data_IF_821534191178
#
_entry.id   IF_821534191178
#
_cell.length_a   1.000
_cell.length_b   1.000
_cell.length_c   1.000
_cell.angle_alpha   90.00
_cell.angle_beta   90.00
_cell.angle_gamma   90.00
#
_symmetry.space_group_name_H-M   'P 1'
#
loop_
_entity.id
_entity.type
_entity.pdbx_description
1 polymer ?
#
# COMPACT_ATOMS: atom_id res chain seq x y z
N UNK A 1 -7.82 -9.35 -3.96
CA UNK A 1 -7.49 -9.90 -5.12
C UNK A 1 -7.07 -10.94 -6.19
N UNK A 2 -5.94 -11.58 -5.78
CA UNK A 2 -5.04 -12.48 -6.26
C UNK A 2 -5.81 -13.83 -6.55
N UNK A 3 -7.15 -14.39 -5.69
CA UNK A 3 -7.94 -15.47 -6.21
C UNK A 3 -8.66 -15.27 -7.84
N UNK A 4 -9.08 -13.56 -8.01
CA UNK A 4 -9.46 -13.04 -9.26
C UNK A 4 -8.65 -13.27 -10.43
N UNK A 5 -7.30 -13.35 -10.09
CA UNK A 5 -6.10 -13.73 -11.38
C UNK A 5 -6.92 -15.02 -11.54
N UNK A 6 -6.60 -15.80 -10.85
CA UNK A 6 -6.91 -17.78 -11.35
C UNK A 6 -8.92 -17.90 -11.62
N UNK A 7 -9.33 -17.06 -11.37
CA UNK A 7 -10.96 -17.21 -11.65
C UNK A 7 -10.86 -16.83 -12.75
N UNK A 8 -10.34 -15.34 -13.52
CA UNK A 8 -9.91 -15.18 -14.54
C UNK A 8 -9.37 -15.71 -16.17
N UNK A 9 -8.42 -16.72 -15.41
CA UNK A 9 -7.73 -17.51 -15.82
C UNK A 9 -8.42 -18.94 -16.34
N UNK A 10 -8.94 -19.16 -15.31
CA UNK A 10 -10.03 -20.34 -15.49
C UNK A 10 -11.19 -19.98 -16.66
N UNK A 11 -11.66 -19.02 -16.76
CA UNK A 11 -12.19 -18.59 -17.33
C UNK A 11 -11.83 -18.05 -18.96
N UNK A 12 -10.85 -17.73 -18.80
CA UNK A 12 -9.95 -17.07 -20.45
C UNK A 12 -9.39 -18.25 -21.27
N UNK A 13 -8.61 -18.81 -19.87
CA UNK A 13 -7.50 -19.60 -20.78
C UNK A 13 -6.34 -19.20 -21.12
N UNK A 14 -5.94 -18.04 -21.01
CA UNK A 14 -5.09 -16.99 -21.69
C UNK A 14 -4.34 -16.09 -20.52
N UNK A 15 -2.98 -15.96 -20.10
CA UNK A 15 -2.50 -14.89 -19.29
C UNK A 15 -2.57 -13.54 -19.85
N UNK A 16 -2.59 -12.66 -21.15
CA UNK A 16 -2.71 -12.05 -21.39
C UNK A 16 -4.02 -11.66 -21.74
N UNK A 17 -5.65 -12.72 -22.36
CA UNK A 17 -6.30 -11.47 -21.55
C UNK A 17 -6.89 -11.18 -20.31
N UNK A 18 -6.24 -12.02 -19.01
CA UNK A 18 -6.22 -11.76 -17.55
C UNK A 18 -5.41 -10.16 -17.32
N UNK A 19 -4.46 -10.02 -18.43
CA UNK A 19 -3.78 -8.61 -17.93
C UNK A 19 -3.94 -7.74 -18.53
N UNK A 20 -4.83 -7.70 -20.05
CA UNK A 20 -6.31 -6.67 -20.40
C UNK A 20 -7.04 -6.43 -19.11
N UNK A 21 -7.19 -6.97 -18.33
CA UNK A 21 -8.34 -6.46 -17.28
C UNK A 21 -8.14 -6.21 -15.46
N UNK A 22 -6.85 -6.09 -15.65
CA UNK A 22 -6.05 -6.19 -14.61
C UNK A 22 -5.10 -4.70 -14.09
N UNK A 23 -5.40 -4.40 -13.62
CA UNK A 23 -4.24 -3.14 -12.93
C UNK A 23 -3.45 -3.65 -11.40
N UNK A 24 -2.18 -3.24 -11.01
CA UNK A 24 -1.57 -3.53 -9.78
C UNK A 24 -1.12 -2.31 -9.25
N UNK A 25 -1.65 -2.07 -7.65
CA UNK A 25 -1.08 -1.16 -6.94
C UNK A 25 -0.68 -1.59 -5.94
N UNK A 26 1.05 -1.43 -6.16
CA UNK A 26 2.07 -2.14 -4.86
C UNK A 26 2.18 -1.12 -4.05
N UNK A 27 2.18 -1.19 -2.37
CA UNK A 27 2.28 -0.46 -1.33
C UNK A 27 3.66 -0.48 -0.43
N UNK A 28 4.01 -1.90 -1.20
CA UNK A 28 5.02 -2.17 0.29
C UNK A 28 6.65 -1.96 -0.66
N UNK A 29 7.38 -1.10 -0.04
CA UNK A 29 8.66 -1.09 -0.77
C UNK A 29 9.93 -1.72 0.44
N UNK A 30 9.37 -2.86 0.74
CA UNK A 30 10.67 -4.02 1.29
C UNK A 30 10.12 -5.37 0.82
N UNK A 31 11.26 -6.31 0.34
CA UNK A 31 10.89 -7.54 0.08
C UNK A 31 10.12 -8.65 1.51
N UNK A 32 10.09 -8.54 2.36
CA UNK A 32 9.86 -8.82 4.13
C UNK A 32 7.89 -8.44 4.40
N UNK A 33 7.80 -7.42 3.56
CA UNK A 33 6.18 -7.28 3.75
C UNK A 33 5.53 -7.74 2.62
N UNK A 34 5.96 -8.60 1.72
CA UNK A 34 5.70 -9.41 0.33
C UNK A 34 5.40 -10.42 1.00
N UNK A 35 3.52 -10.68 0.60
CA UNK A 35 3.78 -12.29 1.31
C UNK A 35 4.33 -13.30 0.21
N UNK A 36 4.91 -14.51 1.03
CA UNK A 36 5.09 -15.65 0.31
C UNK A 36 3.94 -16.89 0.72
N UNK A 37 3.44 -17.26 0.16
CA UNK A 37 2.78 -18.37 0.86
C UNK A 37 2.72 -19.70 0.22
N UNK A 38 2.81 -21.17 1.10
CA UNK A 38 2.56 -22.79 0.61
C UNK A 38 1.75 -22.72 -0.98
N UNK A 39 2.05 -23.40 -1.79
CA UNK A 39 1.11 -23.36 -2.96
C UNK A 39 -0.08 -24.69 -2.45
N UNK A 40 0.86 -25.55 -1.50
CA UNK A 40 -0.53 -26.52 -1.09
C UNK A 40 -1.31 -25.86 0.26
N UNK A 41 -0.92 -25.42 0.46
CA UNK A 41 -1.72 -24.03 1.74
C UNK A 41 -3.39 -23.81 1.13
N UNK A 42 -2.56 -23.41 -0.10
CA UNK A 42 -3.31 -22.34 -1.01
C UNK A 42 -4.39 -23.55 -2.12
N UNK A 43 -4.21 -24.46 -2.20
CA UNK A 43 -4.65 -25.38 -3.21
C UNK A 43 -5.75 -25.84 -2.06
N UNK A 44 -5.08 -26.43 -0.87
CA UNK A 44 -6.62 -26.59 0.14
C UNK A 44 -7.37 -25.73 0.38
N UNK A 45 -7.16 -24.48 0.37
CA UNK A 45 -8.07 -23.52 0.75
C UNK A 45 -8.92 -22.76 -0.89
N UNK A 46 -8.52 -23.83 -1.65
CA UNK A 46 -9.62 -23.50 -3.00
C UNK A 46 -9.33 -22.32 -3.51
N UNK A 47 -7.66 -22.01 -3.65
CA UNK A 47 -7.56 -20.41 -4.06
C UNK A 47 -7.70 -20.24 -5.30
N UNK A 48 -7.28 -21.53 -6.14
CA UNK A 48 -7.26 -21.45 -7.68
C UNK A 48 -8.22 -22.00 -8.64
N UNK A 49 -9.47 -22.66 -7.37
CA UNK A 49 -10.12 -23.13 -8.20
C UNK A 49 -10.11 -24.04 -9.12
N UNK A 50 -10.73 -24.94 -10.06
CA UNK A 50 -10.27 -25.99 -11.19
C UNK A 50 -8.65 -25.71 -11.71
N UNK A 51 -8.02 -25.07 -10.97
CA UNK A 51 -6.57 -24.99 -11.66
C UNK A 51 -5.63 -26.40 -10.82
N UNK A 52 -4.89 -27.28 -11.65
CA UNK A 52 -3.84 -28.14 -11.13
C UNK A 52 -2.97 -26.99 -11.21
N UNK A 53 -2.27 -27.58 -9.72
CA UNK A 53 -1.19 -26.91 -9.31
C UNK A 53 0.65 -26.68 -10.45
N UNK A 54 0.42 -27.70 -11.09
CA UNK A 54 1.28 -27.85 -12.17
C UNK A 54 0.99 -26.37 -13.11
N UNK A 55 0.07 -26.52 -13.78
CA UNK A 55 -0.89 -25.55 -14.37
C UNK A 55 -0.28 -24.17 -13.65
N UNK A 56 -0.38 -24.21 -12.34
CA UNK A 56 -0.73 -22.76 -11.51
C UNK A 56 0.78 -22.37 -12.00
N UNK A 57 1.72 -23.38 -10.86
CA UNK A 57 3.04 -23.21 -10.92
C UNK A 57 3.91 -22.44 -12.35
N UNK A 58 3.15 -23.08 -13.46
CA UNK A 58 3.69 -22.68 -15.23
C UNK A 58 3.37 -21.54 -15.54
N UNK A 59 1.97 -20.95 -15.33
CA UNK A 59 1.82 -19.53 -15.66
C UNK A 59 1.96 -18.85 -14.43
N UNK A 60 2.39 -18.57 -13.45
CA UNK A 60 2.63 -17.52 -12.19
C UNK A 60 4.30 -17.79 -12.52
N UNK A 61 5.12 -18.94 -13.41
CA UNK A 61 6.51 -18.92 -13.14
C UNK A 61 6.79 -19.22 -11.82
N UNK A 62 5.77 -20.12 -11.04
CA UNK A 62 6.73 -19.86 -9.57
C UNK A 62 7.27 -21.92 -9.65
N UNK A 63 9.13 -21.47 -9.46
CA UNK A 63 9.58 -22.47 -9.24
C UNK A 63 9.59 -22.97 -7.69
N UNK A 64 9.35 -23.84 -7.35
CA UNK A 64 9.73 -24.57 -6.16
C UNK A 64 8.03 -24.71 -5.52
N UNK A 65 7.61 -24.29 -4.30
CA UNK A 65 6.30 -24.71 -3.65
C UNK A 65 5.74 -23.23 -2.96
N UNK A 66 6.62 -22.26 -3.27
CA UNK A 66 6.06 -20.64 -2.59
C UNK A 66 5.56 -20.31 -3.40
N UNK A 67 4.42 -19.18 -3.66
CA UNK A 67 3.77 -18.91 -4.39
C UNK A 67 4.45 -16.95 -3.64
N UNK A 68 4.66 -16.44 -4.29
CA UNK A 68 4.94 -15.07 -3.75
C UNK A 68 4.03 -13.85 -4.78
N UNK A 69 3.12 -13.48 -4.01
CA UNK A 69 1.69 -12.67 -4.25
C UNK A 69 2.05 -11.78 -5.21
N UNK A 70 2.89 -10.75 -5.05
CA UNK A 70 3.45 -9.26 -5.69
C UNK A 70 3.80 -10.15 -6.81
N UNK A 71 4.84 -11.31 -7.03
CA UNK A 71 5.13 -11.20 -8.77
C UNK A 71 4.04 -11.98 -9.35
N UNK A 72 3.05 -12.36 -8.56
CA UNK A 72 1.78 -12.93 -9.65
C UNK A 72 1.06 -11.89 -9.87
N UNK A 73 0.84 -10.85 -8.92
CA UNK A 73 0.16 -9.81 -9.15
C UNK A 73 0.61 -8.92 -10.50
N UNK A 74 2.40 -8.94 -10.60
CA UNK A 74 2.81 -8.66 -11.57
C UNK A 74 3.14 -9.21 -12.81
N UNK A 75 2.65 -10.38 -12.60
CA UNK A 75 2.69 -11.02 -13.98
C UNK A 75 1.63 -10.83 -14.69
N UNK A 76 0.45 -10.74 -14.03
CA UNK A 76 -1.09 -10.74 -14.14
C UNK A 76 -1.46 -9.83 -15.12
N UNK A 77 -1.35 -8.36 -14.33
CA UNK A 77 -1.40 -6.88 -14.91
C UNK A 77 -0.94 -6.28 -15.94
N UNK A 78 -1.84 -5.45 -16.58
CA UNK A 78 -1.17 -5.04 -17.83
C UNK A 78 -0.40 -3.71 -17.33
N UNK A 79 -0.13 -3.15 -16.08
CA UNK A 79 0.43 -2.19 -15.57
C UNK A 79 0.57 -2.44 -14.18
N UNK A 80 1.28 -1.69 -13.23
CA UNK A 80 1.02 -2.05 -11.77
C UNK A 80 1.48 -0.38 -12.13
N UNK A 81 1.57 0.06 -10.34
CA UNK A 81 2.06 1.36 -10.13
C UNK A 81 2.67 1.70 -8.60
N UNK A 82 3.54 2.06 -8.35
CA UNK A 82 4.11 2.14 -6.96
C UNK A 82 3.48 4.12 -6.31
N UNK A 83 2.80 3.95 -5.30
CA UNK A 83 2.05 5.08 -4.77
C UNK A 83 2.79 6.35 -5.08
N UNK A 84 4.12 6.48 -4.97
CA UNK A 84 4.94 7.60 -5.33
C UNK A 84 6.42 7.79 -6.26
N UNK A 85 6.86 8.72 -6.65
CA UNK A 85 7.86 7.93 -7.48
C UNK A 85 9.40 7.56 -6.86
N UNK A 86 9.53 7.66 -5.47
CA UNK A 86 10.36 6.89 -4.73
C UNK A 86 10.24 5.79 -4.97
N UNK A 87 9.13 5.32 -4.29
CA UNK A 87 8.01 3.73 -3.82
C UNK A 87 7.61 3.15 -5.62
N UNK A 88 7.80 4.12 -6.65
CA UNK A 88 8.20 3.77 -8.13
C UNK A 88 9.66 2.74 -8.56
N UNK A 89 10.76 3.52 -7.87
CA UNK A 89 12.11 3.32 -7.78
C UNK A 89 12.43 2.50 -7.29
N UNK A 90 12.04 2.20 -6.01
CA UNK A 90 12.31 1.36 -4.87
C UNK A 90 11.29 -0.35 -5.61
N UNK A 91 10.05 -0.40 -5.82
CA UNK A 91 9.77 -1.10 -6.54
C UNK A 91 10.54 -1.82 -7.66
N UNK A 92 10.95 -0.71 -8.93
CA UNK A 92 11.31 -1.33 -10.15
C UNK A 92 13.05 -1.88 -9.63
N UNK A 93 13.66 -1.56 -8.72
CA UNK A 93 14.61 -2.34 -8.16
C UNK A 93 14.76 -3.36 -7.52
N UNK A 94 13.48 -3.86 -6.92
CA UNK A 94 13.18 -5.10 -6.34
C UNK A 94 12.70 -5.94 -7.58
N UNK A 95 11.86 -5.37 -8.13
CA UNK A 95 10.94 -6.61 -9.40
C UNK A 95 11.92 -6.79 -10.64
N UNK A 96 11.78 -5.57 -10.76
CA UNK A 96 12.13 -5.24 -12.53
C UNK A 96 12.90 -5.92 -13.11
N UNK A 97 13.94 -6.89 -12.77
CA UNK A 97 14.52 -8.06 -13.02
C UNK A 97 13.82 -9.56 -13.06
N UNK A 98 13.24 -9.25 -12.78
CA UNK A 98 11.98 -10.94 -12.88
C UNK A 98 11.39 -11.20 -13.95
N UNK A 99 11.18 -11.78 -14.38
CA UNK A 99 10.56 -12.51 -16.13
C UNK A 99 9.39 -12.09 -16.11
N UNK A 100 8.89 -11.58 -17.14
CA UNK A 100 7.55 -11.34 -17.23
C UNK A 100 5.99 -10.22 -16.86
N UNK A 101 6.87 -9.94 -15.97
CA UNK A 101 6.10 -8.77 -15.23
C UNK A 101 5.90 -7.61 -16.16
N UNK A 102 5.23 -6.86 -15.35
CA UNK A 102 4.33 -5.51 -16.25
C UNK A 102 5.14 -4.24 -15.94
N UNK A 103 4.84 -3.42 -16.66
CA UNK A 103 5.81 -1.88 -16.56
C UNK A 103 4.83 -1.32 -15.11
N UNK A 104 6.34 -1.19 -14.08
CA UNK A 104 5.68 0.05 -12.89
C UNK A 104 6.00 1.54 -13.02
N UNK A 105 4.58 1.96 -12.91
CA UNK A 105 4.74 3.85 -13.06
C UNK A 105 4.60 4.21 -11.70
N UNK A 106 4.69 5.25 -11.26
CA UNK A 106 4.26 5.84 -10.33
C UNK A 106 3.07 6.76 -10.55
N UNK A 107 2.04 6.42 -9.02
CA UNK A 107 0.77 7.34 -9.23
C UNK A 107 1.03 7.67 -7.68
N UNK A 108 1.20 8.84 -7.33
CA UNK A 108 1.02 9.65 -6.59
C UNK A 108 -0.07 9.69 -5.40
N UNK A 109 -0.02 8.85 -4.12
CA UNK A 109 -1.19 9.29 -3.39
C UNK A 109 -1.92 10.52 -2.95
N UNK A 110 -3.26 10.41 -3.70
CA UNK A 110 -3.66 11.74 -2.82
C UNK A 110 -4.35 11.99 -2.08
N UNK A 111 -4.32 13.00 -1.21
CA UNK A 111 -4.85 13.36 -0.25
C UNK A 111 -6.38 14.31 -0.19
N UNK A 112 -7.19 13.81 0.65
CA UNK A 112 -8.14 14.97 0.82
C UNK A 112 -8.01 16.10 1.68
N UNK A 113 -7.62 16.88 1.19
CA UNK A 113 -7.02 17.89 2.03
C UNK A 113 -7.83 18.44 2.54
N UNK A 114 -9.44 18.71 1.52
CA UNK A 114 -10.46 19.30 2.84
C UNK A 114 -10.96 18.51 4.01
N UNK A 115 -10.46 17.05 4.09
CA UNK A 115 -10.66 16.65 4.76
C UNK A 115 -10.04 16.57 6.27
N UNK A 116 -8.66 16.46 5.70
CA UNK A 116 -7.46 16.34 6.55
C UNK A 116 -7.25 17.90 7.62
N UNK A 117 -7.70 18.82 6.62
CA UNK A 117 -6.74 20.10 7.24
C UNK A 117 -7.80 21.23 7.89
N UNK A 118 -7.23 21.45 9.06
CA UNK A 118 -7.73 22.10 9.61
C UNK A 118 -8.68 23.48 8.86
N UNK A 119 -9.93 23.86 9.19
CA UNK A 119 -10.66 25.27 8.22
C UNK A 119 -9.73 26.06 8.44
N UNK A 120 -9.52 26.88 10.01
CA UNK A 120 -9.08 27.97 10.61
C UNK A 120 -7.65 28.08 10.10
N UNK A 121 -6.72 27.16 10.03
CA UNK A 121 -5.31 27.14 9.76
C UNK A 121 -5.28 26.84 7.87
N UNK A 122 -6.21 26.37 6.83
CA UNK A 122 -6.40 27.02 5.83
C UNK A 122 -6.76 28.54 5.38
N UNK A 123 -7.62 28.74 6.05
CA UNK A 123 -8.26 29.80 6.02
C UNK A 123 -7.07 31.21 6.04
N UNK A 124 -6.37 31.28 7.71
CA UNK A 124 -5.23 31.94 7.68
C UNK A 124 -4.24 31.88 6.61
N UNK A 125 -3.93 30.99 6.48
CA UNK A 125 -2.73 30.58 5.47
C UNK A 125 -3.23 31.05 4.13
N UNK A 126 -4.39 30.88 3.43
CA UNK A 126 -4.60 31.55 2.27
C UNK A 126 -5.01 33.36 2.25
N UNK A 127 -5.12 33.59 3.64
CA UNK A 127 -5.13 35.49 3.82
C UNK A 127 -3.66 36.02 4.25
N UNK A 128 -2.49 34.93 4.33
CA UNK A 128 -1.56 35.44 5.15
C UNK A 128 -1.42 35.59 6.17
N UNK A 129 -2.69 35.63 7.48
CA UNK A 129 -2.97 35.91 8.85
C UNK A 129 -1.57 35.00 9.65
N UNK A 130 -0.66 35.50 9.70
CA UNK A 130 0.39 34.43 10.28
C UNK A 130 0.13 34.52 11.66
N UNK A 131 0.08 35.43 12.21
CA UNK A 131 -0.76 35.56 13.99
C UNK A 131 -1.46 34.90 14.25
N UNK A 132 -2.71 34.69 13.75
CA UNK A 132 -3.70 33.63 13.69
C UNK A 132 -3.74 32.27 13.32
N UNK A 133 -2.56 32.51 12.30
CA UNK A 133 -2.58 30.46 12.28
C UNK A 133 -1.63 30.34 13.40
N UNK A 134 -0.82 30.90 13.98
CA UNK A 134 0.06 30.38 15.18
C UNK A 134 -0.53 30.19 16.39
N UNK A 135 -1.92 31.19 16.31
CA UNK A 135 -2.67 30.76 17.82
C UNK A 135 -3.46 29.83 17.44
N UNK A 136 -4.33 29.15 16.38
CA UNK A 136 -4.62 28.03 15.98
C UNK A 136 -4.14 26.99 15.90
N UNK A 137 -3.06 27.20 15.99
CA UNK A 137 -1.60 25.66 16.03
C UNK A 137 -1.64 25.54 17.85
N UNK A 138 -1.63 26.69 18.46
CA UNK A 138 -1.69 27.06 19.70
C UNK A 138 -2.62 26.04 19.97
N UNK A 139 -3.90 26.40 20.14
CA UNK A 139 -5.20 25.89 20.50
C UNK A 139 -5.21 24.02 20.41
N UNK A 140 -5.34 23.31 18.47
CA UNK A 140 -4.86 22.78 18.50
C UNK A 140 -4.13 21.92 19.29
N UNK A 141 -2.93 22.39 19.73
CA UNK A 141 -2.18 21.61 20.43
C UNK A 141 -2.42 21.26 21.80
N UNK A 142 -3.22 22.09 22.30
CA UNK A 142 -3.59 22.12 23.30
C UNK A 142 -5.25 21.16 23.81
N UNK A 143 -5.50 21.09 22.63
CA UNK A 143 -6.53 19.88 22.64
C UNK A 143 -5.86 18.70 22.34
N UNK A 144 -5.44 18.66 21.67
CA UNK A 144 -4.36 17.63 21.38
C UNK A 144 -3.66 16.92 22.79
N UNK A 145 -2.98 17.47 23.72
CA UNK A 145 -2.31 17.14 25.29
C UNK A 145 -3.84 17.26 25.88
N UNK A 146 -4.50 17.60 25.55
CA UNK A 146 -5.93 17.06 26.71
C UNK A 146 -6.52 16.15 26.53
N UNK A 147 -6.84 15.53 24.99
CA UNK A 147 -6.93 14.55 25.07
C UNK A 147 -6.11 13.60 25.25
N UNK A 148 -4.71 13.69 24.93
CA UNK A 148 -3.69 11.93 25.53
C UNK A 148 -4.00 12.62 26.99
N UNK A 149 -4.04 13.59 28.04
CA UNK A 149 -3.80 13.67 29.47
C UNK A 149 -5.32 12.17 29.60
N UNK A 150 -6.76 12.91 28.85
CA UNK A 150 -7.72 11.98 29.21
C UNK A 150 -7.69 10.69 29.43
N UNK A 151 -6.96 10.32 28.01
CA UNK A 151 -7.01 8.47 27.74
C UNK A 151 -5.53 8.17 28.32
N UNK A 152 -4.30 8.85 28.66
CA UNK A 152 -3.87 8.09 29.46
C UNK A 152 -3.25 8.55 30.81
N UNK A 153 -3.47 9.95 31.67
CA UNK A 153 -3.54 10.28 32.49
C UNK A 153 -2.13 11.15 32.52
N UNK A 154 -1.58 11.17 31.60
CA UNK A 154 -0.25 11.67 31.38
C UNK A 154 -0.39 13.51 30.86
N UNK A 155 0.17 14.11 31.78
CA UNK A 155 0.25 15.85 31.33
C UNK A 155 1.53 16.06 30.58
N UNK A 156 1.00 16.93 29.72
CA UNK A 156 2.36 17.29 28.81
C UNK A 156 2.14 19.34 29.10
N UNK A 157 3.49 19.89 29.04
CA UNK A 157 4.06 20.99 28.92
C UNK A 157 3.34 21.42 27.40
N UNK A 158 2.54 22.55 27.12
CA UNK A 158 2.10 23.20 26.15
C UNK A 158 3.42 23.77 25.73
N UNK A 159 4.43 24.06 26.35
CA UNK A 159 5.52 25.15 25.22
C UNK A 159 6.79 24.42 24.85
N UNK A 160 6.50 23.01 24.87
CA UNK A 160 7.95 22.46 24.96
C UNK A 160 7.51 21.86 23.29
N UNK A 161 8.47 21.58 22.82
CA UNK A 161 8.43 21.00 21.38
C UNK A 161 7.78 19.56 21.63
N UNK A 162 6.78 19.35 20.79
CA UNK A 162 5.88 18.27 20.42
C UNK A 162 6.11 17.31 19.62
N UNK A 163 6.33 15.96 19.48
CA UNK A 163 6.63 15.54 18.02
C UNK A 163 5.98 14.23 18.18
N UNK A 164 5.12 13.87 17.89
CA UNK A 164 4.55 12.99 17.41
C UNK A 164 4.53 11.81 16.74
N UNK A 165 4.99 10.37 16.74
CA UNK A 165 4.95 9.02 16.02
C UNK A 165 3.78 8.32 16.01
N UNK A 166 3.20 8.22 15.22
CA UNK A 166 1.83 7.04 15.22
C UNK A 166 2.42 6.02 14.05
N UNK A 167 2.59 5.12 14.34
CA UNK A 167 2.67 4.49 13.06
C UNK A 167 2.57 2.73 14.10
N UNK A 168 2.29 1.49 13.01
CA UNK A 168 2.45 0.25 13.44
C UNK A 168 3.24 0.21 13.79
N UNK A 169 3.55 -1.05 14.88
CA UNK A 169 5.08 -1.58 15.45
C UNK A 169 4.75 -3.05 14.21
N UNK A 170 6.26 -3.27 13.05
CA UNK A 170 6.39 -4.09 12.11
C UNK A 170 7.75 -4.19 12.76
N UNK A 171 8.13 -5.59 11.42
CA UNK A 171 9.20 -5.97 11.60
C UNK A 171 10.19 -5.26 10.54
N UNK A 172 9.49 -4.21 9.95
CA UNK A 172 10.34 -3.93 8.52
C UNK A 172 10.00 -2.35 8.69
#
# INVERSE_FOLDING_TARGET
GLPLIFSLYNKFKSVEEVRKRLVFTTHTPVKAGNDIVPLKLLDEMNFFGSLPLAEVKDITKTEGDLLNYTLTALRFSKIANGVSKIHQGVATQMWGNEEGICPIVSITNAQNANYWTDHYLKKHLSTNQIDLLIERKKELKQELLNEVANQTGKLFDKNVLTIVWARRVTAY
#
